data_IF_969039013892
#
_entry.id   IF_969039013892
#
_cell.length_a   1.000
_cell.length_b   1.000
_cell.length_c   1.000
_cell.angle_alpha   90.00
_cell.angle_beta   90.00
_cell.angle_gamma   90.00
#
_symmetry.space_group_name_H-M   'P 1'
#
loop_
_entity.id
_entity.type
_entity.pdbx_description
1 polymer ?
#
# COMPACT_ATOMS: atom_id res chain seq x y z
N UNK A 1 -9.50 32.65 0.37
CA UNK A 1 -9.92 32.57 1.77
C UNK A 1 -10.69 31.22 2.17
N UNK A 2 -9.69 30.65 3.38
CA UNK A 2 -10.31 29.50 3.67
C UNK A 2 -10.87 30.00 4.75
N UNK A 3 -12.34 29.07 5.31
CA UNK A 3 -12.66 29.33 6.47
C UNK A 3 -12.04 28.73 7.18
N UNK A 4 -10.81 28.56 7.63
CA UNK A 4 -9.81 27.90 8.75
C UNK A 4 -9.12 29.56 9.06
N UNK A 5 -9.21 30.43 7.92
CA UNK A 5 -7.73 31.60 8.24
C UNK A 5 -8.80 32.47 8.57
N UNK A 6 -10.12 32.68 7.94
CA UNK A 6 -10.86 33.61 8.59
C UNK A 6 -11.19 33.65 10.20
N UNK A 7 -11.38 32.49 10.33
CA UNK A 7 -11.55 31.57 11.92
C UNK A 7 -10.28 32.17 13.22
N UNK A 8 -9.00 31.70 12.44
CA UNK A 8 -7.58 32.09 13.18
C UNK A 8 -7.51 33.82 12.71
N UNK A 9 -7.60 34.62 12.14
CA UNK A 9 -7.99 35.84 12.08
C UNK A 9 -8.67 36.37 13.55
N UNK A 10 -10.26 35.56 13.17
CA UNK A 10 -10.86 35.81 15.07
C UNK A 10 -10.33 35.94 15.54
N UNK A 11 -9.68 34.49 16.21
CA UNK A 11 -9.06 33.92 17.52
C UNK A 11 -8.02 34.91 18.00
N UNK A 12 -7.14 35.29 16.78
CA UNK A 12 -6.03 36.66 16.75
C UNK A 12 -7.19 38.04 17.25
N UNK A 13 -8.12 38.52 16.56
CA UNK A 13 -8.41 39.34 17.26
C UNK A 13 -9.14 39.23 18.48
N UNK A 14 -9.58 38.18 18.59
CA UNK A 14 -10.54 38.05 20.54
C UNK A 14 -8.72 38.32 21.54
N UNK A 15 -7.87 37.15 21.19
CA UNK A 15 -6.75 37.85 22.09
C UNK A 15 -6.13 38.78 21.98
N UNK A 16 -5.81 39.49 21.15
CA UNK A 16 -5.40 40.98 21.20
C UNK A 16 -6.73 42.24 21.89
N UNK A 17 -8.08 41.57 21.86
CA UNK A 17 -8.36 42.41 22.81
C UNK A 17 -8.52 41.78 24.39
N UNK A 18 -8.44 40.85 24.67
CA UNK A 18 -8.35 40.08 25.78
C UNK A 18 -7.09 40.46 26.43
N UNK A 19 -5.79 40.83 25.57
CA UNK A 19 -4.74 41.72 25.93
C UNK A 19 -4.73 42.81 26.24
N UNK A 20 -5.38 44.00 25.27
CA UNK A 20 -5.58 45.23 25.39
C UNK A 20 -6.01 44.95 27.20
N UNK A 21 -7.42 44.11 27.06
CA UNK A 21 -8.29 44.57 28.36
C UNK A 21 -7.57 44.48 29.67
N UNK A 22 -6.54 43.37 29.55
CA UNK A 22 -5.79 42.93 30.76
C UNK A 22 -4.66 43.69 30.90
N UNK A 23 -4.16 43.77 30.52
CA UNK A 23 -3.29 45.45 30.15
C UNK A 23 -3.81 46.83 31.00
N UNK A 24 -4.73 47.44 30.58
CA UNK A 24 -5.87 48.47 30.96
C UNK A 24 -6.42 48.23 32.48
N UNK A 25 -6.30 46.77 32.84
CA UNK A 25 -7.25 46.68 34.03
C UNK A 25 -5.68 45.96 35.31
N UNK A 26 -4.81 45.80 34.57
CA UNK A 26 -3.97 45.49 35.43
C UNK A 26 -2.46 45.80 35.55
N UNK A 27 -2.01 47.42 35.39
CA UNK A 27 -1.38 48.08 35.04
C UNK A 27 -1.73 48.97 36.34
N UNK A 28 -0.95 49.50 37.69
CA UNK A 28 -0.98 50.39 39.03
C UNK A 28 0.05 51.56 37.75
N UNK A 29 -1.27 52.08 36.82
CA UNK A 29 -0.87 52.99 35.75
C UNK A 29 -0.28 54.14 36.92
N UNK A 30 -0.58 54.35 38.16
CA UNK A 30 -0.23 55.92 38.75
C UNK A 30 1.54 55.50 39.03
N UNK A 31 2.21 54.71 38.92
CA UNK A 31 3.28 54.75 39.49
C UNK A 31 4.68 54.63 37.91
N UNK A 32 3.81 54.61 37.13
CA UNK A 32 4.74 55.14 35.35
C UNK A 32 5.13 56.27 35.34
N UNK A 33 6.48 56.26 35.21
CA UNK A 33 7.54 57.57 34.50
C UNK A 33 6.86 57.89 33.38
N UNK A 34 6.80 59.23 32.59
CA UNK A 34 6.16 60.07 31.91
C UNK A 34 7.17 59.20 30.44
N UNK A 35 7.47 58.55 30.62
CA UNK A 35 8.46 57.98 29.40
C UNK A 35 7.83 56.49 29.12
N UNK A 36 7.53 55.94 30.31
CA UNK A 36 6.78 54.09 30.43
C UNK A 36 5.78 54.35 29.61
N UNK A 37 4.31 56.10 30.26
CA UNK A 37 3.73 56.08 29.82
C UNK A 37 3.24 56.49 28.59
N UNK A 38 4.33 57.25 27.84
CA UNK A 38 4.60 57.36 26.24
C UNK A 38 4.58 56.13 25.70
N UNK A 39 5.68 54.82 25.94
CA UNK A 39 4.93 54.11 25.38
C UNK A 39 4.20 53.09 25.62
N UNK A 40 3.50 52.93 26.49
CA UNK A 40 2.16 52.58 26.63
C UNK A 40 1.14 52.93 26.07
N UNK A 41 0.89 53.91 25.61
CA UNK A 41 -0.09 54.71 25.01
C UNK A 41 0.25 54.56 23.42
N UNK A 42 1.63 54.43 23.24
CA UNK A 42 1.96 53.83 21.52
C UNK A 42 1.67 52.64 21.47
N UNK A 43 1.98 51.40 22.37
CA UNK A 43 1.54 50.46 22.42
C UNK A 43 0.21 50.02 22.62
N UNK A 44 -0.53 50.57 23.10
CA UNK A 44 -2.24 50.35 22.85
C UNK A 44 -2.84 51.00 22.06
N UNK A 45 -2.11 52.25 20.93
CA UNK A 45 -2.58 53.12 20.22
C UNK A 45 -2.54 51.84 18.97
N UNK A 46 -1.29 51.04 18.98
CA UNK A 46 -0.92 50.37 18.00
C UNK A 46 -1.62 48.83 17.85
N UNK A 47 -1.94 48.61 19.04
CA UNK A 47 -2.60 47.06 19.28
C UNK A 47 -3.86 47.59 18.69
N UNK A 48 -4.84 48.68 18.87
CA UNK A 48 -6.07 49.36 18.76
C UNK A 48 -6.22 49.24 17.39
N UNK A 49 -5.69 50.20 16.96
CA UNK A 49 -5.45 50.20 15.60
C UNK A 49 -5.57 49.22 14.44
N UNK A 50 -4.51 47.80 15.13
CA UNK A 50 -4.73 46.64 14.37
C UNK A 50 -5.50 46.22 14.81
N UNK A 51 -6.59 45.99 15.48
CA UNK A 51 -7.70 45.56 16.30
C UNK A 51 -8.74 45.97 15.13
N UNK A 52 -9.11 47.60 15.06
CA UNK A 52 -9.88 48.13 14.37
C UNK A 52 -9.52 47.41 12.72
N UNK A 53 -8.63 47.49 12.28
CA UNK A 53 -8.26 46.96 10.68
C UNK A 53 -8.60 45.30 10.80
N UNK A 54 -8.32 44.65 11.70
CA UNK A 54 -8.81 43.47 11.31
C UNK A 54 -10.15 42.91 11.73
N UNK A 55 -10.92 43.80 12.12
CA UNK A 55 -12.63 43.95 12.72
C UNK A 55 -13.37 44.57 11.32
N UNK A 56 -12.65 45.80 10.93
CA UNK A 56 -13.47 46.18 9.42
C UNK A 56 -12.92 44.68 8.63
N UNK A 57 -12.34 44.27 8.46
CA UNK A 57 -11.64 43.36 7.22
C UNK A 57 -12.38 42.23 7.19
N UNK A 58 -13.07 41.56 8.85
CA UNK A 58 -13.83 40.61 8.87
C UNK A 58 -15.46 41.14 8.63
N UNK A 59 -15.94 42.69 9.07
CA UNK A 59 -17.11 43.14 8.95
C UNK A 59 -17.67 43.24 7.50
N UNK A 60 -16.57 43.48 6.32
CA UNK A 60 -17.14 43.19 5.23
C UNK A 60 -18.12 42.60 4.69
N UNK A 61 -19.26 43.36 4.39
CA UNK A 61 -20.53 42.29 4.02
C UNK A 61 -20.36 41.47 3.14
N UNK A 62 -19.52 41.29 1.67
CA UNK A 62 -19.50 40.34 0.90
C UNK A 62 -18.83 39.33 1.34
N UNK A 63 -18.02 39.39 2.36
CA UNK A 63 -16.83 38.52 2.65
C UNK A 63 -17.84 37.68 3.84
N UNK A 64 -18.66 38.29 4.48
CA UNK A 64 -19.59 37.74 5.31
C UNK A 64 -20.80 36.58 4.56
N UNK A 65 -21.28 37.07 3.62
CA UNK A 65 -21.68 36.18 2.60
C UNK A 65 -21.62 35.51 2.07
N UNK A 66 -19.98 35.56 1.44
CA UNK A 66 -19.04 34.33 1.33
C UNK A 66 -18.83 33.10 2.11
N UNK A 67 -18.85 33.73 2.89
CA UNK A 67 -18.61 32.75 4.49
C UNK A 67 -19.97 31.85 4.36
N UNK A 68 -20.61 32.99 4.18
CA UNK A 68 -22.02 31.71 4.73
C UNK A 68 -22.78 30.46 3.81
N UNK A 69 -22.04 31.17 1.88
CA UNK A 69 -22.19 30.39 1.29
C UNK A 69 -20.86 29.08 1.90
N UNK A 70 -20.52 29.14 1.67
CA UNK A 70 -19.37 28.25 1.79
C UNK A 70 -19.42 27.09 3.11
N UNK A 71 -19.75 27.81 4.10
CA UNK A 71 -20.48 27.31 5.57
C UNK A 71 -21.43 26.14 4.74
N UNK A 72 -22.49 27.20 3.88
CA UNK A 72 -23.65 26.08 3.46
C UNK A 72 -23.47 25.04 2.41
N UNK A 73 -22.73 25.44 1.69
CA UNK A 73 -21.67 24.48 0.87
C UNK A 73 -21.21 22.70 1.33
N UNK A 74 -20.44 23.54 2.57
CA UNK A 74 -20.07 22.25 3.16
C UNK A 74 -21.27 21.77 4.31
N UNK A 75 -22.30 22.42 4.71
CA UNK A 75 -23.39 21.80 5.41
C UNK A 75 -24.28 20.77 4.48
N UNK A 76 -24.16 21.44 3.06
CA UNK A 76 -24.99 20.34 2.15
C UNK A 76 -24.15 18.94 1.54
N UNK A 77 -22.72 19.41 1.76
CA UNK A 77 -21.86 17.85 0.75
C UNK A 77 -21.92 17.19 2.01
N UNK A 78 -22.02 17.44 3.30
CA UNK A 78 -22.16 16.95 4.68
C UNK A 78 -23.07 15.88 4.71
N UNK A 79 -24.38 16.64 4.31
CA UNK A 79 -25.22 15.71 4.09
C UNK A 79 -25.55 14.91 2.86
N UNK A 80 -25.36 15.44 1.54
CA UNK A 80 -25.35 14.54 0.65
C UNK A 80 -24.08 13.39 0.99
N UNK A 81 -22.94 13.43 1.71
CA UNK A 81 -21.97 12.18 1.70
C UNK A 81 -22.73 11.04 2.71
N UNK A 82 -23.42 11.79 3.53
CA UNK A 82 -24.14 10.56 4.33
C UNK A 82 -25.75 10.41 3.77
N UNK A 83 -26.32 11.19 2.98
CA UNK A 83 -27.19 10.37 2.14
C UNK A 83 -27.06 9.11 1.40
N UNK A 84 -25.61 9.65 0.61
CA UNK A 84 -25.09 8.82 -0.72
C UNK A 84 -24.73 6.97 0.05
N UNK A 85 -24.11 7.31 1.29
CA UNK A 85 -23.45 6.30 2.22
C UNK A 85 -24.89 5.65 1.91
N UNK A 86 -25.69 5.81 2.30
CA UNK A 86 -27.11 5.30 2.88
C UNK A 86 -28.11 4.55 1.63
N UNK A 87 -27.63 5.38 0.50
CA UNK A 87 -28.07 4.67 -0.68
C UNK A 87 -27.43 3.87 -0.86
N UNK A 88 -26.12 3.66 -1.56
CA UNK A 88 -25.34 2.62 -1.79
C UNK A 88 -25.28 1.43 -0.75
N UNK A 89 -25.56 1.66 0.89
CA UNK A 89 -25.78 0.69 1.48
C UNK A 89 -27.17 0.03 0.98
N UNK A 90 -28.36 0.66 0.96
CA UNK A 90 -29.35 0.46 0.62
C UNK A 90 -29.42 -0.72 -0.71
N UNK A 91 -28.57 -0.21 -1.81
CA UNK A 91 -28.74 -0.93 -3.09
C UNK A 91 -27.98 -2.05 -3.03
N UNK A 92 -26.53 -2.25 -2.12
CA UNK A 92 -26.03 -3.35 -1.99
C UNK A 92 -26.20 -4.49 -1.25
N UNK A 93 -28.01 -3.82 -0.03
CA UNK A 93 -28.29 -4.83 0.79
C UNK A 93 -29.43 -5.79 -0.74
N UNK A 94 -29.98 -4.87 -1.56
CA UNK A 94 -31.37 -5.34 -2.44
C UNK A 94 -30.57 -5.90 -3.35
N UNK A 95 -29.54 -6.02 -4.21
CA UNK A 95 -28.25 -6.86 -4.64
C UNK A 95 -28.01 -7.80 -3.73
N UNK A 96 -27.67 -8.08 -2.46
CA UNK A 96 -27.82 -9.43 -1.61
C UNK A 96 -29.00 -10.32 -2.06
N UNK A 97 -30.39 -9.26 -1.43
CA UNK A 97 -31.00 -9.64 -1.55
C UNK A 97 -31.15 -10.86 -2.96
N UNK A 98 -31.50 -9.80 -3.85
CA UNK A 98 -31.67 -10.70 -5.45
C UNK A 98 -30.54 -11.76 -5.79
N UNK A 99 -29.35 -11.65 -5.26
CA UNK A 99 -28.53 -12.18 -5.88
C UNK A 99 -28.15 -13.71 -4.51
N UNK A 100 -29.10 -14.02 -3.46
CA UNK A 100 -29.32 -14.63 -2.39
C UNK A 100 -30.66 -15.44 -3.27
N UNK A 101 -31.43 -14.60 -3.53
CA UNK A 101 -32.64 -15.86 -4.37
C UNK A 101 -32.16 -16.06 -5.31
N UNK A 102 -31.77 -15.74 -6.35
CA UNK A 102 -30.92 -16.33 -7.71
C UNK A 102 -29.62 -17.44 -7.38
N UNK A 103 -29.22 -17.51 -6.38
CA UNK A 103 -28.64 -18.60 -5.49
C UNK A 103 -29.68 -19.55 -5.27
N UNK A 104 -30.53 -19.61 -4.30
CA UNK A 104 -31.36 -20.73 -3.86
C UNK A 104 -32.37 -21.07 -5.10
N UNK A 105 -32.85 -20.12 -5.60
CA UNK A 105 -33.62 -20.77 -7.33
C UNK A 105 -32.60 -22.20 -8.29
N UNK A 106 -31.10 -21.10 -8.37
CA UNK A 106 -30.03 -21.88 -8.86
C UNK A 106 -29.99 -23.68 -8.28
N UNK A 107 -29.54 -23.30 -6.73
CA UNK A 107 -29.56 -24.56 -6.48
C UNK A 107 -31.05 -25.40 -6.44
N UNK A 108 -31.83 -25.08 -6.39
CA UNK A 108 -33.12 -25.70 -6.24
C UNK A 108 -33.41 -26.55 -7.82
N UNK A 109 -33.43 -25.91 -9.08
CA UNK A 109 -32.98 -26.00 -10.23
C UNK A 109 -31.91 -27.35 -10.61
N UNK A 110 -30.52 -27.06 -9.55
CA UNK A 110 -29.64 -28.21 -9.75
C UNK A 110 -29.80 -29.29 -9.33
N UNK A 111 -30.55 -29.18 -7.99
CA UNK A 111 -31.32 -30.22 -7.52
C UNK A 111 -32.49 -30.83 -8.09
N UNK A 112 -33.20 -30.60 -8.56
CA UNK A 112 -34.19 -30.87 -9.37
C UNK A 112 -33.84 -31.71 -10.76
N UNK A 113 -32.96 -31.06 -11.17
CA UNK A 113 -32.29 -31.44 -12.84
C UNK A 113 -32.46 -33.22 -12.73
N UNK A 114 -32.92 -33.94 -13.65
CA UNK A 114 -33.33 -34.77 -13.97
C UNK A 114 -32.18 -35.92 -13.54
N UNK A 115 -30.92 -35.43 -14.20
CA UNK A 115 -29.55 -36.33 -13.79
C UNK A 115 -29.58 -36.47 -12.54
N UNK A 116 -29.55 -35.38 -11.84
CA UNK A 116 -29.66 -35.70 -10.08
C UNK A 116 -30.14 -36.57 -9.39
N UNK A 117 -31.86 -36.15 -9.86
CA UNK A 117 -32.93 -37.42 -9.13
C UNK A 117 -32.56 -38.85 -9.71
N UNK A 118 -31.92 -39.06 -10.82
CA UNK A 118 -31.55 -40.36 -11.57
C UNK A 118 -30.66 -40.92 -10.59
N UNK A 119 -29.34 -39.86 -10.44
CA UNK A 119 -28.12 -40.33 -10.13
C UNK A 119 -29.01 -41.16 -8.21
N UNK A 120 -30.01 -40.27 -7.42
CA UNK A 120 -30.15 -40.68 -6.35
C UNK A 120 -30.74 -41.51 -6.40
N UNK A 121 -31.74 -41.83 -7.21
CA UNK A 121 -32.38 -43.51 -7.67
C UNK A 121 -31.67 -44.30 -7.79
N UNK A 122 -30.24 -44.68 -9.14
CA UNK A 122 -29.65 -45.24 -9.12
C UNK A 122 -29.06 -45.43 -7.68
N UNK A 123 -28.56 -44.80 -6.89
CA UNK A 123 -27.42 -45.20 -5.78
C UNK A 123 -28.80 -45.62 -4.60
N UNK A 124 -30.35 -45.51 -4.54
CA UNK A 124 -30.95 -46.09 -3.85
C UNK A 124 -31.05 -47.97 -4.28
N UNK A 125 -31.24 -48.19 -5.60
CA UNK A 125 -31.11 -48.85 -6.43
C UNK A 125 -29.98 -50.21 -6.35
N UNK A 126 -29.01 -49.80 -5.96
CA UNK A 126 -27.23 -50.11 -6.10
C UNK A 126 -27.85 -50.20 -4.40
N UNK A 127 -27.89 -49.93 -3.18
CA UNK A 127 -28.28 -50.40 -1.74
C UNK A 127 -28.74 -51.62 -1.50
N UNK A 128 -29.48 -52.48 -2.22
CA UNK A 128 -29.97 -53.27 -2.38
C UNK A 128 -29.51 -54.66 -2.91
N UNK A 129 -28.27 -54.66 -3.19
CA UNK A 129 -27.77 -55.17 -3.60
C UNK A 129 -25.97 -55.05 -3.52
N UNK A 130 -25.34 -55.31 -2.25
CA UNK A 130 -24.09 -55.18 -2.41
C UNK A 130 -23.37 -56.81 -1.95
N UNK A 131 -22.81 -57.22 -2.60
CA UNK A 131 -21.76 -58.42 -2.20
C UNK A 131 -20.52 -57.43 -1.82
N UNK A 132 -19.41 -58.36 -0.56
CA UNK A 132 -18.35 -57.71 -0.41
C UNK A 132 -17.32 -56.94 -0.89
N UNK A 133 -17.42 -57.48 -2.04
CA UNK A 133 -16.43 -56.97 -2.92
C UNK A 133 -17.04 -55.26 -3.48
N UNK A 134 -18.66 -55.49 -3.71
CA UNK A 134 -19.07 -53.59 -4.11
C UNK A 134 -19.54 -52.90 -3.29
N UNK A 135 -18.72 -53.38 -1.79
CA UNK A 135 -19.06 -52.32 -0.58
C UNK A 135 -17.95 -52.09 -0.12
N UNK A 136 -16.44 -52.84 -0.73
CA UNK A 136 -15.19 -52.54 -1.20
C UNK A 136 -14.86 -51.41 -2.23
N UNK A 137 -15.79 -51.38 -3.58
CA UNK A 137 -15.67 -50.64 -4.53
C UNK A 137 -16.47 -49.18 -4.40
N UNK A 138 -17.46 -49.71 -3.43
CA UNK A 138 -18.62 -48.09 -2.96
C UNK A 138 -17.66 -47.57 -1.98
N UNK A 139 -16.81 -48.24 -0.63
CA UNK A 139 -15.83 -47.42 -0.47
C UNK A 139 -15.20 -46.69 -0.74
N UNK A 140 -14.61 -47.02 -1.85
CA UNK A 140 -13.51 -46.82 -3.04
C UNK A 140 -14.14 -45.66 -3.38
N UNK A 141 -15.38 -45.42 -3.92
CA UNK A 141 -16.02 -44.28 -4.71
C UNK A 141 -16.23 -43.59 -3.68
N UNK A 142 -16.66 -43.95 -2.41
CA UNK A 142 -17.31 -42.40 -1.15
C UNK A 142 -16.10 -41.94 -1.21
N UNK A 143 -14.83 -42.64 -0.93
CA UNK A 143 -13.40 -42.00 -0.80
C UNK A 143 -13.09 -40.87 -1.66
N UNK A 144 -13.43 -41.35 -2.96
CA UNK A 144 -13.04 -40.25 -3.97
C UNK A 144 -13.87 -39.80 -4.39
N UNK A 145 -15.14 -39.47 -3.52
CA UNK A 145 -15.93 -38.26 -3.66
C UNK A 145 -15.82 -37.37 -2.62
N UNK A 146 -15.44 -37.99 -2.04
CA UNK A 146 -14.93 -36.82 -0.81
C UNK A 146 -13.64 -36.19 -0.71
N UNK A 147 -13.19 -36.80 -0.93
CA UNK A 147 -11.50 -36.45 -1.75
C UNK A 147 -12.01 -35.11 -2.53
N UNK A 148 -12.77 -35.61 -3.88
CA UNK A 148 -13.23 -34.94 -4.97
C UNK A 148 -13.66 -33.36 -4.11
N UNK A 149 -14.40 -33.42 -3.13
CA UNK A 149 -15.58 -32.21 -2.29
C UNK A 149 -14.14 -31.72 -1.88
N UNK A 150 -13.24 -31.83 -1.19
CA UNK A 150 -12.49 -31.55 -0.40
C UNK A 150 -11.39 -30.67 -1.07
N UNK A 151 -10.69 -31.14 -2.33
CA UNK A 151 -10.48 -30.61 -3.57
C UNK A 151 -11.29 -29.30 -3.64
N UNK A 152 -12.53 -29.71 -4.06
CA UNK A 152 -13.39 -28.53 -4.40
C UNK A 152 -12.91 -27.37 -3.41
N UNK A 153 -13.66 -27.74 -2.15
CA UNK A 153 -13.54 -26.67 -1.04
C UNK A 153 -12.11 -26.49 -0.50
N UNK A 154 -11.19 -26.57 -0.82
CA UNK A 154 -9.63 -26.29 -0.94
C UNK A 154 -9.64 -25.28 -2.31
N UNK A 155 -10.20 -25.34 -3.28
CA UNK A 155 -10.42 -24.55 -4.67
C UNK A 155 -10.77 -23.00 -4.11
N UNK A 156 -11.99 -23.59 -3.46
CA UNK A 156 -13.06 -21.88 -3.38
C UNK A 156 -12.42 -21.18 -2.28
N UNK A 157 -11.33 -22.19 -1.37
CA UNK A 157 -11.01 -21.51 -0.32
C UNK A 157 -9.86 -20.62 -0.31
N UNK A 158 -8.99 -21.05 -1.70
CA UNK A 158 -8.22 -20.47 -2.17
C UNK A 158 -8.60 -19.48 -2.92
N UNK A 159 -9.74 -19.84 -3.88
CA UNK A 159 -10.51 -18.62 -4.68
C UNK A 159 -10.77 -17.15 -3.51
N UNK A 160 -11.19 -17.71 -2.47
CA UNK A 160 -11.55 -16.46 -1.63
C UNK A 160 -10.25 -15.60 -0.88
N UNK A 161 -9.30 -16.52 -0.84
CA UNK A 161 -8.35 -16.24 -0.57
C UNK A 161 -7.12 -14.96 -1.61
N UNK A 162 -7.51 -15.49 -2.68
CA UNK A 162 -6.89 -14.52 -3.69
C UNK A 162 -7.48 -13.47 -3.81
N UNK A 163 -9.30 -13.58 -4.30
CA UNK A 163 -9.66 -12.25 -3.82
C UNK A 163 -9.61 -11.70 -2.62
N UNK A 164 -8.98 -11.76 -2.10
CA UNK A 164 -8.71 -10.98 -0.67
C UNK A 164 -6.89 -10.76 -0.96
N UNK A 165 -5.94 -10.93 -1.76
CA UNK A 165 -4.42 -10.63 -2.53
C UNK A 165 -4.17 -11.99 -1.95
N UNK A 166 -4.31 -12.96 -1.40
CA UNK A 166 -3.34 -13.99 -1.50
C UNK A 166 -2.88 -14.76 -2.37
N UNK A 167 -1.62 -15.20 -2.79
CA UNK A 167 -1.14 -16.27 -3.80
C UNK A 167 -0.45 -17.60 -3.89
N UNK A 168 -0.82 -18.33 -4.20
CA UNK A 168 -0.72 -19.90 -4.11
C UNK A 168 0.43 -20.35 -5.38
N UNK A 169 1.35 -20.84 -5.35
CA UNK A 169 2.40 -21.42 -6.21
C UNK A 169 1.98 -22.63 -7.62
N UNK A 170 0.95 -23.27 -6.73
CA UNK A 170 0.40 -24.41 -7.70
C UNK A 170 -0.43 -24.15 -8.77
N UNK A 171 -1.38 -23.41 -8.60
CA UNK A 171 -2.36 -23.15 -10.09
C UNK A 171 -2.42 -21.53 -10.38
N UNK A 172 -1.92 -20.51 -9.80
CA UNK A 172 -2.15 -19.02 -10.29
C UNK A 172 -1.52 -18.42 -11.42
N UNK A 173 -0.47 -18.78 -11.70
CA UNK A 173 0.81 -18.18 -12.77
C UNK A 173 1.36 -18.45 -13.91
N UNK A 174 0.91 -18.48 -14.59
CA UNK A 174 2.22 -19.18 -15.78
C UNK A 174 3.44 -18.26 -15.83
N UNK A 175 3.61 -17.43 -15.15
CA UNK A 175 4.67 -16.48 -14.96
C UNK A 175 5.74 -17.32 -13.93
N UNK A 176 4.91 -17.93 -12.72
CA UNK A 176 5.97 -19.03 -11.87
C UNK A 176 5.76 -20.36 -12.53
N UNK A 177 5.11 -20.69 -13.24
CA UNK A 177 5.48 -22.15 -14.08
C UNK A 177 7.03 -21.76 -14.86
N UNK A 178 7.08 -20.80 -15.46
CA UNK A 178 7.78 -20.04 -16.52
C UNK A 178 9.09 -19.96 -15.61
N UNK A 179 8.87 -18.97 -14.54
CA UNK A 179 10.42 -19.24 -13.64
C UNK A 179 10.97 -20.83 -12.65
N UNK A 180 9.75 -21.58 -12.78
CA UNK A 180 10.61 -22.97 -12.47
C UNK A 180 10.31 -23.47 -13.31
N UNK A 181 9.94 -23.32 -14.76
CA UNK A 181 10.78 -24.10 -15.73
C UNK A 181 12.09 -23.51 -16.19
N UNK A 182 12.38 -21.92 -16.02
CA UNK A 182 13.21 -21.68 -16.50
C UNK A 182 14.79 -22.21 -15.30
N UNK A 183 14.48 -22.23 -13.86
CA UNK A 183 15.27 -22.31 -12.77
C UNK A 183 15.81 -23.69 -13.29
N UNK A 184 14.61 -24.71 -13.75
CA UNK A 184 15.04 -26.10 -13.77
C UNK A 184 15.71 -26.22 -15.26
N UNK A 185 15.32 -25.36 -16.09
CA UNK A 185 16.02 -25.57 -17.29
C UNK A 185 17.61 -24.70 -16.58
N UNK A 186 17.74 -23.70 -15.98
CA UNK A 186 19.44 -23.00 -15.45
C UNK A 186 19.71 -24.35 -14.72
N UNK A 187 19.28 -25.38 -13.81
CA UNK A 187 19.82 -26.41 -13.10
C UNK A 187 20.37 -27.44 -14.09
N UNK A 188 19.62 -27.49 -14.98
CA UNK A 188 19.99 -28.23 -16.15
C UNK A 188 20.90 -27.78 -16.76
N UNK A 189 21.52 -26.71 -17.01
CA UNK A 189 22.39 -25.69 -17.74
C UNK A 189 23.47 -25.66 -16.85
N UNK A 190 23.36 -25.37 -15.41
CA UNK A 190 24.60 -25.78 -14.78
C UNK A 190 24.80 -27.00 -14.22
N UNK A 191 24.07 -27.92 -14.51
CA UNK A 191 24.75 -29.49 -14.48
C UNK A 191 25.34 -29.47 -15.91
N UNK A 192 25.45 -29.05 -16.86
CA UNK A 192 25.43 -29.70 -18.08
C UNK A 192 26.80 -28.56 -18.32
N UNK A 193 27.52 -27.25 -17.82
CA UNK A 193 28.06 -26.62 -18.04
C UNK A 193 28.94 -26.30 -16.80
N UNK A 194 29.78 -27.34 -16.68
CA UNK A 194 31.00 -27.29 -16.20
C UNK A 194 31.66 -26.94 -17.68
N UNK A 195 32.14 -25.45 -18.14
CA UNK A 195 32.87 -25.28 -19.11
C UNK A 195 33.69 -23.97 -18.31
N UNK A 196 34.69 -23.28 -19.05
CA UNK A 196 35.47 -23.04 -18.56
C UNK A 196 35.72 -21.49 -17.86
N UNK A 197 36.63 -21.09 -16.74
CA UNK A 197 37.00 -20.06 -16.50
C UNK A 197 37.00 -18.79 -17.75
N UNK A 198 35.82 -18.07 -18.07
CA UNK A 198 36.54 -16.91 -18.90
C UNK A 198 37.42 -16.18 -18.25
N UNK A 199 38.50 -15.93 -19.31
CA UNK A 199 39.91 -15.57 -18.77
C UNK A 199 39.65 -13.95 -19.16
N UNK A 200 39.78 -13.17 -17.47
CA UNK A 200 39.52 -11.31 -17.32
C UNK A 200 39.70 -10.81 -18.96
N UNK A 201 39.62 -9.83 -19.27
CA UNK A 201 40.54 -9.21 -20.34
C UNK A 201 41.00 -8.03 -19.78
N UNK A 202 42.41 -8.14 -19.20
CA UNK A 202 42.94 -7.16 -18.43
C UNK A 202 43.57 -6.20 -18.92
N UNK A 203 43.42 -4.91 -19.11
CA UNK A 203 43.96 -3.72 -19.63
C UNK A 203 45.49 -4.21 -19.42
N UNK A 204 46.43 -4.00 -20.86
CA UNK A 204 47.74 -4.15 -20.91
C UNK A 204 48.16 -2.95 -19.25
N UNK A 205 47.63 -1.77 -19.15
CA UNK A 205 48.79 -0.83 -18.43
C UNK A 205 48.33 -0.90 -16.93
N UNK A 206 47.40 -2.17 -16.51
CA UNK A 206 46.82 -2.13 -15.41
C UNK A 206 47.79 -2.98 -14.00
N UNK A 207 47.71 -2.20 -12.76
CA UNK A 207 49.24 -2.28 -12.02
C UNK A 207 48.24 -2.54 -10.73
N UNK A 208 46.96 -2.84 -11.14
CA UNK A 208 46.41 -3.33 -9.75
C UNK A 208 46.41 -5.44 -9.86
N UNK A 209 46.09 -5.42 -11.07
CA UNK A 209 46.40 -7.28 -10.95
C UNK A 209 46.90 -7.53 -9.56
N UNK A 210 48.16 -7.43 -9.35
CA UNK A 210 49.31 -8.21 -8.38
C UNK A 210 49.01 -7.42 -7.25
N UNK A 211 47.96 -6.19 -7.17
CA UNK A 211 48.02 -5.55 -5.62
C UNK A 211 46.98 -6.78 -4.40
N UNK A 212 46.88 -6.51 -3.42
CA UNK A 212 46.18 -7.60 -2.81
C UNK A 212 44.46 -6.69 -2.34
N UNK A 213 44.01 -6.48 -3.65
CA UNK A 213 42.51 -6.56 -3.95
C UNK A 213 41.69 -7.66 -3.43
N UNK A 214 40.44 -7.54 -3.59
CA UNK A 214 39.23 -8.49 -3.75
C UNK A 214 39.04 -8.44 -5.23
N UNK A 215 39.80 -10.12 -5.39
CA UNK A 215 39.81 -10.80 -6.50
C UNK A 215 38.39 -10.34 -7.15
N UNK A 216 37.17 -10.18 -6.83
CA UNK A 216 35.74 -10.29 -7.51
C UNK A 216 35.60 -9.17 -7.56
N UNK A 217 35.87 -7.86 -6.69
CA UNK A 217 35.59 -6.71 -7.00
C UNK A 217 36.57 -6.12 -8.48
N UNK A 218 37.68 -6.55 -8.30
CA UNK A 218 38.56 -6.54 -9.29
C UNK A 218 37.75 -7.00 -10.62
N UNK A 219 37.32 -7.86 -10.70
CA UNK A 219 36.64 -8.98 -11.82
C UNK A 219 35.44 -7.67 -12.25
N UNK A 220 34.75 -7.15 -11.81
CA UNK A 220 33.70 -6.51 -11.90
C UNK A 220 34.38 -5.70 -12.47
N UNK A 221 35.16 -4.77 -11.89
CA UNK A 221 36.00 -3.36 -12.15
C UNK A 221 36.47 -4.01 -14.36
N UNK A 222 36.78 -4.70 -14.35
CA UNK A 222 37.33 -5.66 -15.57
C UNK A 222 36.20 -5.56 -16.79
N UNK A 223 34.94 -5.95 -15.97
CA UNK A 223 33.98 -6.81 -16.77
C UNK A 223 33.20 -5.33 -17.49
N UNK A 224 33.31 -4.45 -16.30
CA UNK A 224 32.75 -3.07 -16.69
C UNK A 224 33.14 -2.44 -17.75
N UNK A 225 34.24 -1.98 -18.24
CA UNK A 225 35.21 -1.78 -19.27
C UNK A 225 34.84 -2.53 -20.77
N UNK A 226 34.08 -3.87 -20.22
CA UNK A 226 33.93 -4.80 -21.72
C UNK A 226 33.30 -4.43 -22.51
N UNK A 227 31.76 -4.09 -22.00
CA UNK A 227 30.54 -4.53 -22.82
C UNK A 227 29.73 -3.10 -21.96
N UNK A 228 28.78 -2.00 -22.73
CA UNK A 228 27.76 -0.76 -22.17
C UNK A 228 26.66 -1.67 -21.84
N UNK A 229 26.27 -2.69 -21.89
CA UNK A 229 24.98 -3.99 -21.43
C UNK A 229 26.08 -4.06 -19.95
N UNK A 230 26.64 -4.75 -19.27
CA UNK A 230 27.53 -4.51 -18.53
C UNK A 230 27.09 -3.50 -17.44
N UNK A 231 27.81 -2.32 -17.60
CA UNK A 231 27.81 -1.13 -17.14
C UNK A 231 26.14 -0.68 -16.84
N UNK A 232 25.32 -1.14 -17.76
CA UNK A 232 23.81 -0.81 -17.42
C UNK A 232 23.02 -1.71 -16.36
N UNK A 233 23.90 -2.84 -16.28
CA UNK A 233 22.99 -3.66 -15.65
C UNK A 233 23.69 -3.45 -14.21
N UNK A 234 24.88 -3.08 -13.92
CA UNK A 234 25.20 -2.73 -12.36
C UNK A 234 24.49 -1.15 -12.53
N UNK A 235 24.49 -0.48 -12.65
CA UNK A 235 23.69 0.85 -12.44
C UNK A 235 22.40 0.57 -12.11
N UNK A 236 21.57 -0.52 -13.08
CA UNK A 236 20.56 -0.79 -12.42
C UNK A 236 20.31 -1.82 -11.20
N UNK A 237 21.44 -2.41 -10.47
CA UNK A 237 21.44 -3.00 -9.67
C UNK A 237 21.77 -1.54 -8.06
N UNK A 238 22.45 -0.97 -8.89
CA UNK A 238 22.54 0.40 -7.58
C UNK A 238 21.07 1.27 -7.40
N UNK A 239 20.26 1.78 -8.56
CA UNK A 239 19.39 1.86 -8.48
C UNK A 239 17.89 1.81 -7.65
N UNK A 240 18.09 0.47 -7.61
CA UNK A 240 17.53 -0.66 -6.58
C UNK A 240 17.55 -0.12 -5.16
N UNK A 241 18.66 0.09 -4.55
CA UNK A 241 19.08 0.94 -3.31
C UNK A 241 18.75 2.32 -3.10
N UNK A 242 18.53 3.26 -4.14
CA UNK A 242 17.69 4.33 -4.38
C UNK A 242 15.90 3.99 -4.43
N UNK A 243 15.72 4.89 -2.89
CA UNK A 243 14.04 4.57 -2.73
C UNK A 243 13.49 5.72 -3.61
N UNK A 244 12.97 6.02 -4.22
CA UNK A 244 11.84 7.22 -4.71
C UNK A 244 10.85 6.70 -4.04
N UNK A 245 10.76 7.55 -2.89
CA UNK A 245 9.39 7.73 -2.13
C UNK A 245 8.44 9.19 -2.76
N UNK A 246 7.16 8.80 -3.22
CA UNK A 246 6.62 10.25 -4.24
C UNK A 246 6.17 10.68 -3.25
N UNK A 247 6.04 11.20 -2.12
CA UNK A 247 6.18 12.05 -1.81
C UNK A 247 6.99 13.72 -2.30
N UNK A 248 6.42 14.57 -3.15
CA UNK A 248 7.34 15.88 -3.91
C UNK A 248 7.56 16.83 -3.43
N UNK A 249 8.22 16.54 -2.12
CA UNK A 249 9.20 17.75 -1.40
C UNK A 249 10.66 17.93 -0.53
N UNK A 250 11.15 16.02 -1.03
CA UNK A 250 12.41 16.54 -0.73
C UNK A 250 13.47 16.23 -1.67
N UNK A 251 14.20 16.83 -2.46
CA UNK A 251 14.99 16.94 -3.07
C UNK A 251 16.32 16.26 -2.79
N UNK A 252 16.53 15.49 -2.18
CA UNK A 252 17.80 14.85 -1.99
C UNK A 252 17.53 13.74 -1.82
N UNK A 253 18.60 12.80 -2.74
CA UNK A 253 19.07 11.21 -2.74
C UNK A 253 19.44 10.37 -1.81
N UNK A 254 18.67 10.12 -0.80
CA UNK A 254 19.07 9.94 0.84
C UNK A 254 19.33 8.50 0.48
N UNK A 255 20.60 7.70 0.25
CA UNK A 255 21.25 7.19 0.92
C UNK A 255 20.30 6.35 2.56
N UNK A 256 20.27 5.10 3.10
CA UNK A 256 19.52 5.53 4.30
C UNK A 256 20.58 5.61 5.88
N UNK A 257 20.26 6.33 6.18
CA UNK A 257 21.32 7.15 7.09
C UNK A 257 21.81 5.80 8.07
N UNK A 258 21.66 4.16 7.92
CA UNK A 258 22.40 2.96 8.63
C UNK A 258 22.26 1.90 7.88
N UNK A 259 23.44 1.36 8.16
CA UNK A 259 23.91 0.21 7.03
C UNK A 259 22.40 -0.73 7.63
N UNK A 260 21.58 -1.15 6.68
CA UNK A 260 21.01 -2.15 6.70
C UNK A 260 21.52 -3.47 6.13
N UNK A 261 21.20 -4.33 7.05
CA UNK A 261 21.86 -5.58 7.12
C UNK A 261 20.88 -6.36 6.16
N UNK A 262 21.11 -7.49 4.82
CA UNK A 262 20.72 -7.40 3.82
C UNK A 262 19.25 -8.37 4.50
N UNK A 263 18.30 -8.68 3.85
CA UNK A 263 17.45 -9.55 4.40
C UNK A 263 17.97 -11.24 4.00
N UNK A 264 18.36 -12.25 4.47
CA UNK A 264 18.66 -13.53 4.53
C UNK A 264 17.40 -14.17 3.60
N UNK A 265 17.98 -15.05 2.53
CA UNK A 265 19.20 -16.40 2.52
C UNK A 265 20.05 -15.56 2.30
N UNK A 266 20.80 -15.32 3.31
CA UNK A 266 22.32 -14.44 2.94
C UNK A 266 23.19 -16.48 2.65
N UNK A 267 23.62 -16.59 2.05
CA UNK A 267 24.39 -17.68 2.01
C UNK A 267 25.78 -17.37 2.51
N UNK A 268 26.61 -18.04 2.87
CA UNK A 268 28.33 -17.66 2.99
C UNK A 268 29.05 -17.87 1.68
N UNK A 269 28.62 -18.52 0.49
CA UNK A 269 28.91 -18.65 -0.78
C UNK A 269 29.00 -17.43 -1.77
N UNK A 270 27.74 -16.13 -1.04
CA UNK A 270 27.69 -14.64 -1.56
C UNK A 270 28.52 -14.03 -0.87
N UNK A 271 28.49 -14.60 0.41
CA UNK A 271 29.88 -13.61 1.06
C UNK A 271 31.41 -13.67 0.70
N UNK A 272 31.54 -14.91 0.07
CA UNK A 272 33.12 -15.42 -0.25
C UNK A 272 33.31 -14.31 -1.12
N UNK A 273 31.97 -13.89 -2.36
CA UNK A 273 32.16 -13.23 -3.23
C UNK A 273 32.38 -11.49 -3.24
N UNK A 274 33.08 -11.09 -1.87
CA UNK A 274 33.01 -9.50 -1.76
C UNK A 274 33.97 -9.62 -0.58
N UNK A 275 35.25 -10.18 -1.17
CA UNK A 275 36.49 -9.84 0.07
C UNK A 275 37.78 -10.09 -0.78
#
# INVERSE_FOLDING_TARGET
>A
MSLTNTKQQLAEAIKLYEHIESKVKQNNLEAYTEDEWRQFLNDIGYQTARLIQISRHIDNPDRIQLLNKKQAKLKRHKAWKKQHKKRTRLQKLQEARRSAKWIKETEMKVIMSPSVIAQKQKEQKQATKTTKEDVRKSKVRELSRMLNALVQLRDLRRKKLESKGHFFAESGNQFFNKVKEWHEANTEIETKQEQPQTELAIHPNDVWQHTAIDKEAYAYWCAADQTLDCLLDIRRQWDHYILFDGNDQDVQHKVPPMFVQPSPPANPIWASYLL
#
